data_IF_017467671587
#
_entry.id   IF_017467671587
#
_cell.length_a   1.000
_cell.length_b   1.000
_cell.length_c   1.000
_cell.angle_alpha   90.00
_cell.angle_beta   90.00
_cell.angle_gamma   90.00
#
_symmetry.space_group_name_H-M   'P 1'
#
loop_
_entity.id
_entity.type
_entity.pdbx_description
1 polymer ?
#
# COMPACT_ATOMS: atom_id res chain seq x y z
N UNK A 1 27.00 16.34 3.80
CA UNK A 1 25.62 16.08 4.31
C UNK A 1 24.81 16.28 2.94
N UNK A 2 23.60 15.76 3.00
CA UNK A 2 22.88 14.71 1.55
C UNK A 2 21.93 16.23 1.82
N UNK A 3 21.63 16.83 0.39
CA UNK A 3 20.65 17.71 0.12
C UNK A 3 19.15 17.17 0.97
N UNK A 4 18.65 18.43 1.21
CA UNK A 4 17.25 17.62 1.33
C UNK A 4 16.23 17.02 0.30
N UNK A 5 16.59 17.64 -1.04
CA UNK A 5 15.98 16.92 -2.30
C UNK A 5 16.61 15.20 -1.96
N UNK A 6 18.17 15.10 -1.66
CA UNK A 6 18.68 13.40 -1.85
C UNK A 6 17.60 12.67 -0.14
N UNK A 7 17.42 13.01 0.35
CA UNK A 7 16.88 12.80 1.40
C UNK A 7 15.01 12.61 1.00
N UNK A 8 14.68 13.18 0.33
CA UNK A 8 13.53 13.20 0.12
C UNK A 8 13.35 12.01 -1.28
N UNK A 9 14.27 12.01 -1.72
CA UNK A 9 14.20 11.01 -3.17
C UNK A 9 14.35 9.69 -2.15
N UNK A 10 15.05 9.34 -1.62
CA UNK A 10 15.31 8.21 -0.88
C UNK A 10 14.42 7.55 -0.20
N UNK A 11 13.65 8.34 0.66
CA UNK A 11 12.43 8.58 1.56
C UNK A 11 11.43 7.71 0.39
N UNK A 12 11.04 7.95 -1.04
CA UNK A 12 10.13 8.37 -2.05
C UNK A 12 10.70 6.51 -2.28
N UNK A 13 11.94 6.39 -2.45
CA UNK A 13 12.30 5.42 -3.55
C UNK A 13 11.98 3.68 -2.52
N UNK A 14 12.42 4.00 -0.59
CA UNK A 14 12.39 3.07 0.06
C UNK A 14 10.71 2.66 0.33
N UNK A 15 9.94 3.49 0.22
CA UNK A 15 8.20 3.55 -0.25
C UNK A 15 8.02 2.96 -1.24
N UNK A 16 8.23 3.56 -2.09
CA UNK A 16 8.46 2.29 -3.39
C UNK A 16 8.42 1.19 -3.52
N UNK A 17 9.83 0.91 -2.77
CA UNK A 17 10.00 -0.83 -3.48
C UNK A 17 9.33 -1.38 -2.28
N UNK A 18 9.08 -0.84 -0.89
CA UNK A 18 8.31 -1.52 0.24
C UNK A 18 6.98 -2.16 -0.32
N UNK A 19 6.21 -0.59 -0.79
CA UNK A 19 4.53 -1.01 -1.88
C UNK A 19 4.81 -2.15 -2.63
N UNK A 20 5.05 -2.13 -3.28
CA UNK A 20 5.87 -2.79 -4.56
C UNK A 20 6.35 -4.80 -4.60
N UNK A 21 6.89 -4.41 -2.90
CA UNK A 21 7.42 -6.08 -2.57
C UNK A 21 5.57 -6.80 -2.09
N UNK A 22 5.02 -5.65 -1.42
CA UNK A 22 3.82 -6.10 -0.69
C UNK A 22 2.61 -6.29 -1.98
N UNK A 23 2.87 -5.78 -3.17
CA UNK A 23 1.91 -6.10 -4.11
C UNK A 23 1.90 -7.09 -4.76
N UNK A 24 3.56 -7.54 -5.01
CA UNK A 24 3.71 -9.04 -5.54
C UNK A 24 3.03 -10.12 -4.26
N UNK A 25 3.47 -10.10 -3.25
CA UNK A 25 3.25 -11.12 -1.96
C UNK A 25 1.66 -11.42 -2.34
N UNK A 26 0.64 -10.38 -2.30
CA UNK A 26 -0.51 -10.60 -2.61
C UNK A 26 -1.22 -11.05 -3.87
N UNK A 27 -0.20 -10.94 -5.20
CA UNK A 27 -0.50 -11.38 -6.22
C UNK A 27 -0.02 -12.95 -6.40
N UNK A 28 0.74 -13.43 -5.62
CA UNK A 28 1.61 -14.91 -5.65
C UNK A 28 0.38 -15.11 -4.57
N UNK A 29 -0.35 -14.99 -3.47
CA UNK A 29 -1.24 -15.38 -2.97
C UNK A 29 -2.72 -15.51 -3.61
N UNK A 30 -2.99 -14.34 -3.93
CA UNK A 30 -4.44 -14.40 -5.03
C UNK A 30 -4.27 -16.20 -5.92
N UNK A 31 -3.31 -15.88 -6.64
CA UNK A 31 -2.93 -16.96 -7.67
C UNK A 31 -3.20 -18.50 -6.90
N UNK A 32 -2.14 -18.47 -5.94
CA UNK A 32 -2.26 -19.64 -4.71
C UNK A 32 -3.96 -20.20 -4.43
N UNK A 33 -4.36 -19.09 -4.25
CA UNK A 33 -6.07 -19.29 -3.58
C UNK A 33 -6.54 -19.91 -4.60
N UNK A 34 -6.80 -19.21 -5.81
CA UNK A 34 -7.17 -19.20 -7.25
C UNK A 34 -7.09 -20.91 -7.27
N UNK A 35 -5.97 -21.39 -7.56
CA UNK A 35 -5.20 -23.15 -7.78
C UNK A 35 -5.94 -23.84 -6.64
N UNK A 36 -5.90 -23.50 -5.52
CA UNK A 36 -6.48 -24.66 -4.47
C UNK A 36 -8.17 -24.48 -4.54
N UNK A 37 -8.83 -23.14 -4.80
CA UNK A 37 -10.06 -23.01 -4.92
C UNK A 37 -10.73 -24.30 -6.20
N UNK A 38 -10.15 -24.18 -7.08
CA UNK A 38 -10.48 -25.25 -8.17
C UNK A 38 -10.12 -26.39 -8.11
N UNK A 39 -9.19 -26.85 -7.10
CA UNK A 39 -8.89 -28.25 -6.58
C UNK A 39 -10.23 -28.31 -5.42
N UNK A 40 -10.33 -27.69 -4.66
CA UNK A 40 -11.28 -27.73 -3.77
C UNK A 40 -12.73 -27.80 -3.99
N UNK A 41 -12.97 -27.11 -5.26
CA UNK A 41 -14.62 -27.39 -6.05
C UNK A 41 -14.16 -28.67 -7.11
N UNK A 42 -13.23 -28.79 -7.14
CA UNK A 42 -13.44 -30.34 -8.07
C UNK A 42 -13.29 -31.38 -7.33
N UNK A 43 -12.31 -31.38 -6.17
CA UNK A 43 -12.71 -32.40 -5.17
C UNK A 43 -14.37 -32.72 -4.57
N UNK A 44 -15.00 -31.48 -4.14
CA UNK A 44 -16.60 -31.56 -3.98
C UNK A 44 -17.42 -32.20 -4.94
N UNK A 45 -17.03 -31.85 -6.05
CA UNK A 45 -17.54 -32.60 -7.47
C UNK A 45 -17.49 -34.36 -7.29
N UNK A 46 -16.03 -34.39 -7.50
CA UNK A 46 -16.27 -35.70 -7.82
C UNK A 46 -16.55 -36.52 -6.25
N UNK A 47 -16.19 -36.09 -5.61
CA UNK A 47 -17.09 -36.54 -4.23
C UNK A 47 -18.20 -36.81 -3.80
N UNK A 48 -18.71 -36.28 -4.39
CA UNK A 48 -20.69 -36.08 -4.35
C UNK A 48 -20.47 -37.51 -5.16
N UNK A 49 -20.30 -37.56 -6.55
CA UNK A 49 -20.39 -38.71 -7.55
C UNK A 49 -19.91 -39.88 -7.02
N UNK A 50 -19.21 -39.88 -6.58
CA UNK A 50 -18.40 -40.88 -5.40
C UNK A 50 -19.65 -41.73 -4.43
N UNK A 51 -19.91 -40.37 -3.46
CA UNK A 51 -21.01 -40.65 -2.07
C UNK A 51 -22.39 -41.41 -2.98
N UNK A 52 -22.80 -40.99 -3.87
CA UNK A 52 -23.90 -41.40 -4.75
C UNK A 52 -24.03 -42.90 -5.25
N UNK A 53 -22.83 -43.15 -5.22
CA UNK A 53 -22.35 -44.52 -5.88
C UNK A 53 -21.82 -45.87 -4.85
N UNK A 54 -21.79 -45.27 -3.53
CA UNK A 54 -20.94 -46.14 -2.35
C UNK A 54 -21.82 -46.63 -1.45
N UNK A 55 -21.49 -47.16 -0.05
CA UNK A 55 -22.34 -48.37 0.54
C UNK A 55 -22.74 -46.71 1.61
N UNK A 56 -24.00 -46.98 2.53
CA UNK A 56 -24.21 -45.96 3.13
C UNK A 56 -23.22 -45.92 4.43
N UNK A 57 -22.49 -46.44 4.90
CA UNK A 57 -21.00 -46.29 5.51
C UNK A 57 -20.40 -45.22 5.58
N UNK A 58 -19.95 -46.01 3.97
CA UNK A 58 -18.71 -45.40 2.83
C UNK A 58 -18.52 -43.65 2.63
N UNK A 59 -20.20 -43.90 2.51
CA UNK A 59 -20.68 -42.03 1.85
C UNK A 59 -20.83 -41.63 3.16
N UNK A 60 -20.77 -41.81 4.18
CA UNK A 60 -20.76 -41.70 5.28
C UNK A 60 -19.34 -40.65 6.05
N UNK A 61 -18.61 -41.95 5.88
CA UNK A 61 -17.43 -41.31 5.95
C UNK A 61 -16.75 -40.68 5.22
N UNK A 62 -17.05 -40.48 3.84
CA UNK A 62 -17.07 -39.97 2.67
C UNK A 62 -17.25 -38.14 3.05
N UNK A 63 -18.46 -38.19 3.43
CA UNK A 63 -19.48 -37.21 3.48
C UNK A 63 -18.66 -36.34 4.77
N UNK A 64 -18.24 -37.07 5.87
CA UNK A 64 -17.75 -36.00 6.60
C UNK A 64 -15.84 -35.62 6.57
N UNK A 65 -15.63 -36.55 5.32
CA UNK A 65 -13.88 -35.40 5.43
C UNK A 65 -13.96 -34.56 4.41
N UNK A 66 -14.89 -34.79 3.38
CA UNK A 66 -15.22 -33.16 2.63
C UNK A 66 -15.73 -32.43 3.50
N UNK A 67 -16.65 -32.57 4.47
CA UNK A 67 -17.50 -31.19 5.55
C UNK A 67 -15.79 -31.01 6.46
N UNK A 68 -15.11 -31.23 6.64
CA UNK A 68 -13.66 -31.31 7.03
C UNK A 68 -13.28 -30.56 6.43
N UNK A 69 -12.72 -30.66 5.24
CA UNK A 69 -12.18 -30.08 4.18
C UNK A 69 -12.48 -28.68 3.81
N UNK A 70 -14.11 -28.64 3.55
CA UNK A 70 -14.55 -27.26 3.53
C UNK A 70 -14.81 -26.29 4.86
N UNK A 71 -14.87 -26.74 5.61
CA UNK A 71 -14.91 -25.76 6.91
C UNK A 71 -13.37 -25.18 7.13
N UNK A 72 -12.10 -25.62 6.86
CA UNK A 72 -10.91 -25.74 6.78
C UNK A 72 -10.64 -24.78 5.47
N UNK A 73 -11.63 -24.68 4.52
CA UNK A 73 -11.36 -24.41 3.35
C UNK A 73 -11.97 -22.69 3.67
N UNK A 74 -12.77 -22.99 3.99
CA UNK A 74 -13.90 -21.20 4.58
C UNK A 74 -13.07 -20.69 5.73
N UNK A 75 -12.05 -20.74 6.25
CA UNK A 75 -10.97 -20.81 7.07
C UNK A 75 -10.10 -19.87 6.66
N UNK A 76 -9.60 -20.63 5.88
CA UNK A 76 -8.42 -20.14 4.36
C UNK A 76 -9.36 -18.83 3.93
N UNK A 77 -10.24 -19.33 3.35
CA UNK A 77 -10.88 -17.47 2.33
C UNK A 77 -11.00 -16.68 3.86
N UNK A 78 -11.35 -16.62 4.54
CA UNK A 78 -11.41 -15.56 5.97
C UNK A 78 -10.74 -14.93 6.40
N UNK A 79 -9.62 -15.95 6.27
CA UNK A 79 -8.09 -15.48 6.20
C UNK A 79 -7.55 -14.12 5.38
N UNK A 80 -7.54 -14.53 4.20
CA UNK A 80 -7.32 -14.23 2.78
C UNK A 80 -8.45 -13.02 2.92
N UNK A 81 -9.40 -12.68 3.17
CA UNK A 81 -10.33 -11.83 3.06
C UNK A 81 -9.37 -10.56 4.20
N UNK A 82 -9.83 -11.10 5.27
CA UNK A 82 -9.37 -10.59 6.21
C UNK A 82 -8.06 -9.79 5.96
N UNK A 83 -6.55 -10.23 5.23
CA UNK A 83 -5.56 -9.75 4.69
C UNK A 83 -5.47 -8.80 4.19
N UNK A 84 -6.43 -9.01 2.95
CA UNK A 84 -7.07 -7.92 1.56
C UNK A 84 -7.43 -6.90 2.54
N UNK A 85 -8.44 -7.03 3.28
CA UNK A 85 -8.58 -5.56 3.78
C UNK A 85 -7.94 -5.09 4.66
N UNK A 86 -6.62 -5.78 5.40
CA UNK A 86 -5.66 -4.52 6.17
C UNK A 86 -4.65 -3.76 4.75
N UNK A 87 -4.36 -5.17 3.46
CA UNK A 87 -3.87 -4.37 2.97
C UNK A 87 -4.07 -3.29 1.73
N UNK A 88 -5.52 -3.05 1.74
CA UNK A 88 -6.09 -2.00 1.46
C UNK A 88 -6.37 -0.64 2.76
N UNK A 89 -5.84 -1.10 3.61
CA UNK A 89 -6.34 0.06 4.64
C UNK A 89 -4.63 0.67 4.58
N UNK A 90 -3.87 -0.49 4.49
CA UNK A 90 -2.19 -0.38 4.73
C UNK A 90 -2.12 0.61 3.40
N UNK A 91 -2.49 0.40 1.90
CA UNK A 91 -2.25 1.24 0.81
C UNK A 91 -2.99 2.67 1.52
N UNK A 92 -3.73 2.78 1.99
CA UNK A 92 -5.03 3.79 1.97
C UNK A 92 -3.61 4.75 2.85
N UNK A 93 -3.35 4.53 4.28
CA UNK A 93 -2.50 5.33 4.93
C UNK A 93 -1.09 5.25 4.12
N UNK A 94 -0.89 4.26 3.29
CA UNK A 94 0.44 5.41 2.38
C UNK A 94 0.21 6.37 1.34
N UNK A 95 -0.66 6.10 1.06
CA UNK A 95 -1.15 7.26 -0.11
C UNK A 95 -1.18 8.44 1.01
N UNK A 96 -1.81 8.24 2.03
CA UNK A 96 -1.85 9.78 2.76
C UNK A 96 -0.51 9.96 2.94
N UNK A 97 0.41 9.08 3.63
CA UNK A 97 1.89 9.64 4.09
C UNK A 97 2.53 10.09 2.43
N UNK A 98 2.76 9.73 1.53
CA UNK A 98 2.98 10.19 0.36
C UNK A 98 2.33 11.42 0.03
N UNK A 99 1.66 11.70 0.02
CA UNK A 99 0.68 13.33 0.25
C UNK A 99 1.14 14.53 1.17
N UNK A 100 1.33 14.21 2.24
CA UNK A 100 2.00 14.83 3.49
C UNK A 100 3.25 15.43 2.62
N UNK A 101 4.49 13.91 2.65
CA UNK A 101 5.64 13.96 2.05
C UNK A 101 5.88 14.98 1.35
N UNK A 102 4.86 15.26 0.09
CA UNK A 102 4.90 15.77 -0.99
C UNK A 102 4.80 17.41 -1.09
N UNK A 103 3.45 17.54 0.00
CA UNK A 103 3.27 18.97 0.70
C UNK A 103 4.51 19.60 1.58
N UNK A 104 5.10 18.18 2.65
CA UNK A 104 6.13 19.06 3.27
C UNK A 104 7.46 19.20 2.48
N UNK A 105 7.29 18.50 1.31
CA UNK A 105 9.19 18.91 0.30
C UNK A 105 8.87 19.90 -0.34
N UNK A 106 7.79 20.30 -0.88
CA UNK A 106 7.09 21.29 -1.48
C UNK A 106 7.07 22.73 -0.46
N UNK A 107 6.90 22.50 0.59
CA UNK A 107 7.18 23.56 1.53
C UNK A 107 8.67 24.16 1.78
N UNK A 108 9.33 22.96 1.90
CA UNK A 108 11.03 23.08 2.00
C UNK A 108 11.21 23.55 0.87
N UNK A 109 11.31 23.50 -0.05
CA UNK A 109 11.89 23.61 -1.20
C UNK A 109 11.40 25.70 -1.04
N UNK A 110 10.32 25.69 -0.95
CA UNK A 110 9.75 27.28 -0.79
C UNK A 110 10.99 28.19 0.37
N UNK A 111 10.66 27.85 1.47
CA UNK A 111 11.50 28.16 2.52
C UNK A 111 13.00 28.34 2.32
N UNK A 112 13.59 27.12 0.95
CA UNK A 112 15.18 27.26 0.46
C UNK A 112 15.08 28.59 -0.15
N UNK A 113 14.26 28.91 -0.97
CA UNK A 113 13.98 29.71 -2.09
C UNK A 113 13.94 31.40 -1.38
N UNK A 114 13.43 31.20 -0.30
CA UNK A 114 13.48 32.37 0.38
C UNK A 114 14.62 32.78 0.97
N UNK A 115 15.34 31.65 1.85
CA UNK A 115 16.77 32.08 2.38
C UNK A 115 17.56 32.17 1.26
N UNK A 116 17.38 31.81 0.28
CA UNK A 116 18.69 32.12 -0.96
C UNK A 116 18.74 33.11 -1.43
N UNK A 117 17.64 34.62 -1.24
CA UNK A 117 17.66 35.45 -1.31
C UNK A 117 18.53 36.32 -1.58
N UNK A 118 19.37 36.59 -2.22
CA UNK A 118 20.88 37.84 -1.94
C UNK A 118 20.55 39.63 -1.65
N UNK A 119 20.91 39.09 -0.65
CA UNK A 119 21.05 40.97 -0.17
C UNK A 119 22.14 41.83 -0.01
N UNK A 120 21.98 42.84 -0.93
CA UNK A 120 23.60 43.43 -1.18
C UNK A 120 23.65 45.01 -0.15
N UNK A 121 24.16 44.85 0.86
CA UNK A 121 24.52 46.17 2.11
C UNK A 121 24.89 47.05 1.60
N UNK A 122 23.72 48.16 1.63
CA UNK A 122 23.97 49.71 1.16
C UNK A 122 23.27 50.21 -0.15
N UNK A 123 22.81 49.13 -0.95
CA UNK A 123 21.82 48.89 -2.15
C UNK A 123 20.09 49.31 -1.45
N UNK A 124 19.97 50.03 -1.16
CA UNK A 124 18.21 50.51 -0.51
C UNK A 124 17.17 50.09 -1.61
N UNK A 125 17.35 50.24 -3.30
CA UNK A 125 16.47 49.24 -3.99
C UNK A 125 16.37 47.86 -3.74
N UNK A 126 17.49 47.14 -3.92
CA UNK A 126 17.38 45.78 -3.72
C UNK A 126 16.91 45.33 -2.49
N UNK A 127 17.40 45.91 -1.52
CA UNK A 127 17.11 45.34 -0.13
C UNK A 127 15.59 45.78 -0.23
N UNK A 128 14.69 47.06 -0.70
CA UNK A 128 13.54 46.90 -0.73
C UNK A 128 12.77 45.81 -1.97
N UNK A 129 13.62 45.56 -2.68
CA UNK A 129 12.87 44.61 -3.75
C UNK A 129 13.22 43.20 -2.97
N UNK A 130 14.00 42.89 -2.74
CA UNK A 130 14.13 41.70 -1.84
C UNK A 130 13.22 41.28 -0.48
N UNK A 131 12.63 42.48 0.32
CA UNK A 131 11.90 42.61 0.83
C UNK A 131 10.38 42.28 0.65
N UNK A 132 9.99 42.98 -0.51
CA UNK A 132 9.20 42.42 -1.17
C UNK A 132 8.57 41.13 -1.94
N UNK A 133 9.88 40.70 -2.29
CA UNK A 133 10.12 39.09 -3.02
C UNK A 133 9.82 38.28 -1.35
N UNK A 134 10.39 38.42 -0.52
CA UNK A 134 10.14 37.53 0.52
C UNK A 134 9.15 37.70 1.76
N UNK A 135 8.25 39.02 1.36
CA UNK A 135 6.94 38.96 2.17
C UNK A 135 5.75 38.41 0.73
N UNK A 136 6.11 38.36 -0.36
CA UNK A 136 4.80 37.60 -1.33
C UNK A 136 5.22 36.16 -1.25
N UNK A 137 6.63 35.50 -0.74
CA UNK A 137 7.02 34.38 -1.17
C UNK A 137 6.24 33.49 0.09
N UNK A 138 6.67 34.13 1.46
CA UNK A 138 6.28 33.98 2.87
C UNK A 138 4.58 33.55 2.92
N UNK A 139 4.01 34.46 2.22
CA UNK A 139 2.13 34.46 2.47
C UNK A 139 2.03 33.51 0.96
N UNK A 140 2.95 32.48 -0.03
CA UNK A 140 2.46 31.10 -0.26
C UNK A 140 2.85 30.67 -0.12
N UNK A 141 3.02 30.36 1.65
CA UNK A 141 3.47 28.98 2.53
C UNK A 141 2.06 28.48 3.07
N UNK A 142 1.74 27.31 2.47
CA UNK A 142 0.83 26.90 2.93
C UNK A 142 1.35 26.56 5.13
N UNK A 143 -0.05 27.03 5.29
CA UNK A 143 -0.22 26.63 6.83
C UNK A 143 -0.28 25.82 7.86
#
# INVERSE_FOLDING_TARGET
>A
CPTLTEISDLLQEEVTTFTKGKLNDDQELQDGIGSQHAVVTSLNVTGKEIIDQSSTADAGILKEKLSSLNRRWQGVCRQVDARKKRLEEDKTLLSELQKDLKEFNCWLEEGERIVRIELVPGNEQNLKDSLETVKLQVDEIPS
#
